data_IF_345982834602
#
_entry.id   IF_345982834602
#
_cell.length_a   1.000
_cell.length_b   1.000
_cell.length_c   1.000
_cell.angle_alpha   90.00
_cell.angle_beta   90.00
_cell.angle_gamma   90.00
#
_symmetry.space_group_name_H-M   'P 1'
#
loop_
_entity.id
_entity.type
_entity.pdbx_description
1 polymer ?
#
# COMPACT_ATOMS: atom_id res chain seq x y z
N UNK A 1 14.21 3.82 -19.13
CA UNK A 1 12.60 3.74 -17.67
C UNK A 1 13.41 2.43 -16.94
N UNK A 2 13.36 3.36 -15.77
CA UNK A 2 13.86 2.98 -14.41
C UNK A 2 13.00 1.63 -14.38
N UNK A 3 13.13 0.31 -14.02
CA UNK A 3 12.26 -0.88 -14.05
C UNK A 3 12.00 -0.53 -12.40
N UNK A 4 9.85 -0.93 -12.01
CA UNK A 4 9.87 -1.24 -11.08
C UNK A 4 10.70 -2.27 -10.58
N UNK A 5 10.83 -2.01 -8.90
CA UNK A 5 11.35 -3.01 -8.39
C UNK A 5 10.35 -3.80 -7.86
N UNK A 6 10.62 -5.61 -7.68
CA UNK A 6 10.05 -6.51 -7.72
C UNK A 6 10.43 -7.47 -6.65
N UNK A 7 11.71 -7.40 -6.36
CA UNK A 7 12.41 -8.72 -5.43
C UNK A 7 12.42 -7.87 -4.43
N UNK A 8 12.84 -8.60 -2.92
CA UNK A 8 12.87 -8.28 -1.93
C UNK A 8 14.30 -6.82 -1.78
N UNK A 9 15.28 -7.16 -2.69
CA UNK A 9 16.42 -6.53 -2.69
C UNK A 9 16.14 -5.45 -3.68
N UNK A 10 15.64 -5.17 -4.56
CA UNK A 10 15.23 -4.43 -5.32
C UNK A 10 14.54 -2.81 -4.31
N UNK A 11 13.15 -3.87 -3.58
CA UNK A 11 12.54 -3.13 -2.88
C UNK A 11 13.48 -2.41 -2.21
N UNK A 12 13.89 -3.15 -0.83
CA UNK A 12 14.89 -2.75 0.02
C UNK A 12 16.12 -1.67 0.02
N UNK A 13 16.48 -1.33 -1.89
CA UNK A 13 17.40 -0.51 -2.53
C UNK A 13 17.01 1.00 -2.56
N UNK A 14 15.98 0.42 -3.43
CA UNK A 14 15.38 2.12 -3.65
C UNK A 14 14.22 2.41 -2.18
N UNK A 15 14.18 1.99 -1.22
CA UNK A 15 13.26 2.46 0.06
C UNK A 15 14.60 3.41 0.88
N UNK A 16 15.99 2.13 0.84
CA UNK A 16 17.54 2.85 1.61
C UNK A 16 17.51 4.04 0.81
N UNK A 17 17.76 3.90 -0.53
CA UNK A 17 17.67 5.35 -1.64
C UNK A 17 16.92 6.88 -0.84
N UNK A 18 15.77 6.18 -0.82
CA UNK A 18 14.81 7.25 -0.96
C UNK A 18 14.82 7.73 0.42
N UNK A 19 14.65 6.69 1.88
CA UNK A 19 15.32 7.24 3.21
C UNK A 19 17.27 7.85 3.09
N UNK A 20 17.88 7.60 2.66
CA UNK A 20 19.37 8.41 2.91
C UNK A 20 18.85 9.71 1.93
N UNK A 21 17.91 10.19 1.01
CA UNK A 21 17.57 11.40 0.69
C UNK A 21 16.47 11.90 1.88
N UNK A 22 16.01 11.75 3.00
CA UNK A 22 15.48 12.26 3.80
C UNK A 22 13.81 11.86 4.16
N UNK A 23 13.71 10.76 3.15
CA UNK A 23 12.06 10.19 3.23
C UNK A 23 11.64 9.94 4.65
N UNK A 24 10.52 10.06 5.47
CA UNK A 24 10.72 9.65 6.80
C UNK A 24 9.62 8.58 6.69
N UNK A 25 8.91 8.67 5.57
CA UNK A 25 7.32 7.50 5.16
C UNK A 25 7.95 7.15 3.82
N UNK A 26 7.79 5.71 3.81
CA UNK A 26 7.37 5.22 2.42
C UNK A 26 6.36 3.92 1.91
N UNK A 27 5.27 4.75 1.18
CA UNK A 27 4.48 3.97 0.56
C UNK A 27 5.05 2.80 -0.18
N UNK A 28 4.33 1.50 0.23
CA UNK A 28 4.70 0.30 -0.41
C UNK A 28 3.51 -0.56 -0.65
N UNK A 29 3.88 -0.60 -2.53
CA UNK A 29 3.07 -1.88 -2.98
C UNK A 29 4.14 -3.11 -3.62
N UNK A 30 3.53 -4.20 -3.15
CA UNK A 30 4.72 -5.49 -3.77
C UNK A 30 4.08 -6.38 -4.83
N UNK A 31 5.12 -7.10 -5.13
CA UNK A 31 4.25 -7.77 -6.09
C UNK A 31 5.14 -9.10 -6.25
N UNK A 32 4.69 -10.10 -6.75
CA UNK A 32 6.05 -11.41 -6.79
C UNK A 32 6.62 -11.08 -7.77
N UNK A 33 7.78 -12.12 -7.64
CA UNK A 33 9.09 -11.98 -8.53
C UNK A 33 9.02 -11.98 -9.53
N UNK A 34 7.80 -12.33 -9.91
CA UNK A 34 7.36 -12.17 -11.61
C UNK A 34 6.70 -11.14 -12.42
N UNK A 35 6.54 -10.31 -11.20
CA UNK A 35 5.91 -8.84 -11.38
C UNK A 35 4.35 -8.63 -11.28
N UNK A 36 4.07 -9.87 -10.76
CA UNK A 36 2.36 -10.22 -10.52
C UNK A 36 2.20 -8.75 -9.34
N UNK A 37 1.20 -8.22 -9.53
CA UNK A 37 0.55 -7.46 -7.97
C UNK A 37 0.36 -8.55 -7.26
N UNK A 38 0.40 -8.04 -5.85
CA UNK A 38 0.01 -8.97 -4.94
C UNK A 38 -0.55 -7.95 -3.51
N UNK A 39 -1.67 -8.75 -2.82
CA UNK A 39 -2.33 -8.21 -1.20
C UNK A 39 -1.73 -9.08 -0.46
N UNK A 40 -0.96 -10.28 -0.70
CA UNK A 40 -0.73 -11.14 0.22
C UNK A 40 0.28 -10.70 1.27
N UNK A 41 -0.62 -10.41 2.33
CA UNK A 41 0.28 -10.23 3.84
C UNK A 41 1.38 -10.81 4.00
N UNK A 42 1.76 -11.57 4.03
CA UNK A 42 2.87 -12.28 4.09
C UNK A 42 4.41 -12.39 3.15
N UNK A 43 3.97 -12.23 1.93
CA UNK A 43 4.91 -10.54 0.91
C UNK A 43 4.66 -9.63 1.75
N UNK A 44 3.64 -9.05 1.77
CA UNK A 44 4.00 -7.51 2.35
C UNK A 44 4.76 -7.14 3.91
N UNK A 45 4.59 -8.40 4.61
CA UNK A 45 5.45 -8.41 5.95
C UNK A 45 6.56 -8.95 5.92
N UNK A 46 7.40 -9.83 4.75
CA UNK A 46 8.83 -10.23 4.50
C UNK A 46 9.60 -8.62 3.76
N UNK A 47 8.66 -8.11 2.83
CA UNK A 47 9.11 -7.13 2.45
C UNK A 47 9.47 -5.76 3.72
N UNK A 48 8.52 -5.71 4.00
CA UNK A 48 8.24 -4.57 5.01
C UNK A 48 9.47 -4.57 6.00
N UNK A 49 9.43 -5.65 6.33
CA UNK A 49 10.51 -6.48 7.82
C UNK A 49 11.77 -5.66 7.13
N UNK A 50 12.33 -5.98 6.01
CA UNK A 50 13.78 -5.81 5.25
C UNK A 50 14.28 -4.74 5.21
N UNK A 51 12.40 -3.51 4.98
CA UNK A 51 12.83 -2.29 4.79
C UNK A 51 12.96 -1.97 6.43
N UNK A 52 12.47 -2.29 7.03
CA UNK A 52 12.43 -1.87 8.11
C UNK A 52 14.15 -1.91 9.13
N UNK A 53 14.92 -3.16 8.92
CA UNK A 53 16.01 -3.26 9.34
C UNK A 53 17.01 -2.35 8.18
N UNK A 54 16.81 -2.17 6.79
CA UNK A 54 17.71 -1.03 6.20
C UNK A 54 17.75 0.40 6.93
N UNK A 55 16.20 0.64 6.67
CA UNK A 55 15.67 2.20 7.02
C UNK A 55 15.18 2.24 8.49
N UNK A 56 16.16 2.58 9.45
CA UNK A 56 15.74 2.83 11.16
C UNK A 56 14.68 3.21 11.18
N UNK A 57 13.28 3.86 11.75
CA UNK A 57 12.58 4.73 12.16
C UNK A 57 11.63 5.03 11.21
N UNK A 58 11.78 4.57 9.59
CA UNK A 58 10.77 4.83 8.84
C UNK A 58 9.78 4.20 9.18
N UNK A 59 8.62 5.09 8.56
CA UNK A 59 6.72 4.56 8.64
C UNK A 59 6.32 4.12 7.16
N UNK A 60 6.33 2.73 7.62
CA UNK A 60 5.56 2.43 6.50
C UNK A 60 4.46 2.47 6.13
N UNK A 61 3.97 2.55 5.22
CA UNK A 61 2.29 2.52 4.18
C UNK A 61 2.08 1.65 3.43
N UNK A 62 1.51 0.50 3.51
CA UNK A 62 1.48 -0.42 2.83
C UNK A 62 -0.21 0.19 2.03
N UNK A 63 0.24 -0.12 1.03
CA UNK A 63 -0.81 -0.29 -0.26
C UNK A 63 -2.24 -1.09 0.20
N UNK A 64 -3.50 -0.09 0.34
CA UNK A 64 -5.07 -1.33 -0.03
C UNK A 64 -5.46 -1.27 -1.35
N UNK A 65 -4.80 -0.65 -1.83
CA UNK A 65 -5.35 -0.07 -3.40
C UNK A 65 -4.92 -1.59 -3.85
N UNK A 66 -4.50 -2.26 -4.24
CA UNK A 66 -4.01 -3.43 -5.06
C UNK A 66 -4.07 -3.32 -6.19
N UNK A 67 -4.63 -3.76 -6.88
CA UNK A 67 -4.88 -3.82 -8.57
C UNK A 67 -6.36 -4.09 -8.91
N UNK A 68 -6.57 -3.45 -10.23
CA UNK A 68 -8.26 -3.51 -10.44
C UNK A 68 -8.83 -4.89 -10.61
N UNK A 69 -9.80 -5.44 -10.16
CA UNK A 69 -10.39 -6.49 -10.19
C UNK A 69 -10.24 -7.05 -8.85
N UNK A 70 -9.03 -6.81 -7.44
CA UNK A 70 -9.06 -6.92 -6.50
C UNK A 70 -10.06 -7.21 -5.77
N UNK A 71 -10.48 -8.25 -4.81
CA UNK A 71 -11.86 -7.77 -3.95
C UNK A 71 -11.19 -6.88 -2.24
N UNK A 72 -12.21 -6.29 -2.01
CA UNK A 72 -12.26 -5.80 -0.79
C UNK A 72 -11.32 -6.65 0.26
N UNK A 73 -11.66 -7.64 0.66
CA UNK A 73 -10.92 -8.51 1.43
C UNK A 73 -9.21 -9.12 1.26
N UNK A 74 -9.57 -8.97 0.15
CA UNK A 74 -7.97 -9.61 -0.91
C UNK A 74 -6.89 -7.95 -0.31
N UNK A 75 -7.61 -6.81 -0.80
CA UNK A 75 -6.90 -5.64 -0.31
C UNK A 75 -6.60 -5.09 0.87
N UNK A 76 -7.50 -5.65 1.81
CA UNK A 76 -7.22 -5.51 3.36
C UNK A 76 -6.06 -6.04 3.89
N UNK A 77 -5.80 -7.44 3.51
CA UNK A 77 -5.11 -8.12 4.00
C UNK A 77 -3.35 -7.56 4.58
N UNK A 78 -3.47 -6.41 4.06
CA UNK A 78 -1.64 -5.74 5.13
C UNK A 78 -1.93 -5.22 6.08
N UNK A 79 -3.08 -4.87 6.16
CA UNK A 79 -3.90 -4.31 7.38
C UNK A 79 -4.06 -5.18 8.74
N UNK A 80 -3.62 -6.63 8.19
CA UNK A 80 -3.62 -7.98 9.48
C UNK A 80 -2.39 -7.77 10.13
N UNK A 81 -1.17 -6.97 9.17
CA UNK A 81 -0.06 -6.82 10.03
C UNK A 81 0.45 -5.79 10.79
N UNK A 82 -1.18 -4.54 11.24
CA UNK A 82 -1.16 -3.83 12.09
C UNK A 82 0.05 -2.88 12.11
N UNK A 83 0.10 -2.07 10.83
CA UNK A 83 1.26 -1.54 10.13
C UNK A 83 0.99 0.05 11.34
N UNK A 84 1.61 1.21 11.18
CA UNK A 84 1.73 2.55 11.94
C UNK A 84 0.37 3.07 11.00
N UNK A 85 0.35 3.45 9.74
CA UNK A 85 -0.38 3.71 8.73
C UNK A 85 -0.90 2.82 7.50
N UNK A 86 -2.19 3.11 6.73
CA UNK A 86 -2.37 2.07 5.28
C UNK A 86 -3.02 3.24 4.88
N UNK A 87 -2.77 2.89 3.74
CA UNK A 87 -3.85 3.95 2.15
C UNK A 87 -5.71 3.22 2.43
N UNK A 88 -6.40 4.48 2.50
CA UNK A 88 -7.61 4.98 2.04
C UNK A 88 -7.88 5.22 0.96
N UNK A 89 -8.31 4.71 -0.53
CA UNK A 89 -8.71 5.63 -1.27
C UNK A 89 -9.81 6.37 -0.96
N UNK A 90 -9.89 7.28 -1.55
CA UNK A 90 -11.48 8.32 -1.40
C UNK A 90 -12.32 8.33 -2.42
N UNK A 91 -12.44 7.30 -3.28
CA UNK A 91 -13.47 6.59 -4.55
C UNK A 91 -13.49 6.01 -5.38
N UNK A 92 -14.27 6.03 -5.95
CA UNK A 92 -13.94 5.32 -7.75
C UNK A 92 -13.63 6.52 -8.30
N UNK A 93 -12.87 5.87 -9.37
CA UNK A 93 -12.20 6.38 -10.77
C UNK A 93 -11.80 5.58 -11.67
N UNK A 94 -11.50 6.13 -12.77
CA UNK A 94 -11.29 5.89 -14.20
C UNK A 94 -9.36 5.50 -14.31
N UNK A 95 -9.04 3.83 -14.17
CA UNK A 95 -7.92 3.88 -13.97
C UNK A 95 -7.17 3.18 -15.54
N UNK A 96 -6.73 4.12 -15.92
CA UNK A 96 -6.64 3.96 -17.87
C UNK A 96 -7.70 2.96 -18.34
N UNK A 97 -8.16 2.15 -18.86
CA UNK A 97 -9.40 1.69 -19.46
C UNK A 97 -10.03 0.73 -18.16
N UNK A 98 -9.82 0.66 -17.36
CA UNK A 98 -10.25 0.02 -15.80
C UNK A 98 -11.19 0.96 -15.15
N UNK A 99 -11.76 -0.02 -14.32
CA UNK A 99 -12.59 1.18 -12.88
C UNK A 99 -11.72 0.51 -12.14
N UNK A 100 -11.29 1.83 -11.15
CA UNK A 100 -10.98 1.14 -9.60
C UNK A 100 -11.78 1.38 -8.70
N UNK A 101 -12.60 0.50 -8.51
CA UNK A 101 -13.72 0.43 -7.33
C UNK A 101 -13.44 1.02 -5.69
N UNK A 102 -13.67 2.24 -5.37
CA UNK A 102 -13.64 2.08 -4.06
C UNK A 102 -15.24 3.10 -3.82
N UNK A 103 -16.64 2.11 -3.62
CA UNK A 103 -17.73 2.43 -3.35
C UNK A 103 -17.53 2.93 -1.74
N UNK A 104 -18.59 3.27 -1.59
CA UNK A 104 -19.23 3.64 0.01
C UNK A 104 -18.92 3.12 0.90
N UNK A 105 -19.50 1.43 0.67
CA UNK A 105 -19.46 0.04 1.49
C UNK A 105 -17.75 -0.19 1.68
N UNK A 106 -17.27 -0.16 -0.04
CA UNK A 106 -16.00 -0.53 0.87
C UNK A 106 -14.89 0.55 1.66
N UNK A 107 -15.09 1.84 1.02
CA UNK A 107 -14.19 3.08 1.81
C UNK A 107 -14.89 2.64 3.55
N UNK A 108 -16.49 2.84 3.62
CA UNK A 108 -16.39 2.39 5.10
C UNK A 108 -15.89 1.15 6.08
N UNK A 109 -15.81 0.01 5.06
CA UNK A 109 -15.40 -1.34 5.97
C UNK A 109 -13.82 -0.81 5.84
N UNK A 110 -12.93 -0.49 4.98
CA UNK A 110 -11.54 0.24 5.03
C UNK A 110 -11.72 1.08 6.18
N UNK A 111 -11.82 2.24 6.52
CA UNK A 111 -12.14 2.70 7.42
C UNK A 111 -12.08 2.32 9.14
N UNK A 112 -13.30 1.53 8.98
CA UNK A 112 -13.75 0.63 9.90
C UNK A 112 -12.86 -0.27 10.64
N UNK A 113 -11.86 -1.14 9.61
CA UNK A 113 -11.09 -1.56 9.92
C UNK A 113 -9.53 -0.93 10.52
N UNK A 114 -9.16 -0.29 9.75
CA UNK A 114 -8.21 0.99 10.15
C UNK A 114 -8.31 1.66 11.86
N UNK A 115 -9.26 1.39 12.02
CA UNK A 115 -10.08 2.04 13.09
C UNK A 115 -10.14 1.05 14.64
N UNK A 116 -10.40 0.10 14.04
CA UNK A 116 -10.72 -0.85 15.14
C UNK A 116 -9.06 -1.46 15.03
N UNK A 117 -7.84 -1.57 14.26
CA UNK A 117 -6.54 -1.76 14.58
C UNK A 117 -5.69 -1.06 14.76
N UNK A 118 -5.69 0.26 15.00
CA UNK A 118 -5.57 1.67 15.22
C UNK A 118 -4.57 2.45 14.15
N UNK A 119 -4.92 2.07 13.00
CA UNK A 119 -3.79 2.23 11.96
C UNK A 119 -4.09 3.43 11.35
N UNK A 120 -3.54 4.30 11.18
CA UNK A 120 -4.29 5.92 10.78
C UNK A 120 -4.04 5.74 9.20
N UNK A 121 -5.49 6.31 8.87
CA UNK A 121 -5.53 6.51 7.19
C UNK A 121 -4.31 7.45 6.20
N UNK A 122 -3.94 7.11 5.44
CA UNK A 122 -3.36 7.81 4.27
C UNK A 122 -4.23 8.33 3.48
N UNK A 123 -5.10 9.57 3.14
CA UNK A 123 -5.98 9.58 2.47
C UNK A 123 -5.97 9.68 1.03
N UNK A 124 -6.23 8.89 -0.03
CA UNK A 124 -5.97 8.83 -1.73
C UNK A 124 -7.11 9.38 -2.00
N UNK A 125 -6.62 10.86 -2.55
CA UNK A 125 -7.51 11.69 -3.66
C UNK A 125 -7.44 11.88 -4.96
N UNK A 126 -8.08 11.36 -6.15
CA UNK A 126 -7.56 11.36 -7.25
C UNK A 126 -8.34 12.19 -7.98
N UNK A 127 -9.64 12.51 -7.57
CA UNK A 127 -10.54 13.17 -8.01
C UNK A 127 -10.65 14.65 -7.20
N UNK A 128 -11.05 16.17 -7.54
CA UNK A 128 -12.27 16.63 -6.77
C UNK A 128 -13.32 15.81 -6.33
N UNK A 129 -13.66 15.23 -6.92
CA UNK A 129 -15.21 14.29 -5.53
C UNK A 129 -14.67 13.95 -4.93
N UNK A 130 -13.50 13.24 -4.63
CA UNK A 130 -12.94 12.76 -3.86
C UNK A 130 -12.82 13.34 -2.29
N UNK A 131 -12.59 14.88 -2.53
CA UNK A 131 -12.51 15.79 -1.18
C UNK A 131 -13.79 16.16 -0.55
#
# INVERSE_FOLDING_TARGET
>A
MQAVPYTIEEMVREAKSAFDAGAAIIHVHVRWDDGTPTQDKERFRVIMDAIREACPGVILIPSTGGATGMTPEERLQPTELFPEMATLDCGTCNFGDDIFVNDMPTMRAFGKRMLENNIKPEYECFEIGHL
#
